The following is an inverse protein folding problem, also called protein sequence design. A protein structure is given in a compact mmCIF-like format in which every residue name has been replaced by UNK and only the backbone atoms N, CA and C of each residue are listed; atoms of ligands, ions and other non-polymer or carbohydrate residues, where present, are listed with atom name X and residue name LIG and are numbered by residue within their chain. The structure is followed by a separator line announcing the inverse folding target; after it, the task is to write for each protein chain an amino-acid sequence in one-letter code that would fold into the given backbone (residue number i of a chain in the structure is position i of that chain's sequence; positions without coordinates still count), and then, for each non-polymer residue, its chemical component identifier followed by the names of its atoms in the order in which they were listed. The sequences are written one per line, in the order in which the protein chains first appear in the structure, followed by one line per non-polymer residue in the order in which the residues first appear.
data_IF_689039286675
#
_entry.id   IF_689039286675
#
_cell.length_a   1.000
_cell.length_b   1.000
_cell.length_c   1.000
_cell.angle_alpha   90.00
_cell.angle_beta   90.00
_cell.angle_gamma   90.00
#
_symmetry.space_group_name_H-M   'P 1'
#
loop_
_entity.id
_entity.type
_entity.pdbx_description
1 polymer ?
#
# COMPACT_ATOMS: atom_id res chain seq x y z
N UNK A 1 33.89 -37.55 -43.07
CA UNK A 1 32.90 -38.40 -42.46
C UNK A 1 32.18 -38.24 -41.93
N UNK A 2 30.68 -37.46 -42.40
CA UNK A 2 29.98 -38.23 -42.31
C UNK A 2 29.02 -37.45 -41.08
N UNK A 3 27.50 -37.03 -40.88
CA UNK A 3 26.83 -36.21 -41.91
C UNK A 3 25.72 -35.25 -40.96
N UNK A 4 25.26 -34.08 -41.95
CA UNK A 4 23.70 -33.95 -41.64
C UNK A 4 22.81 -34.64 -41.88
N UNK A 5 21.34 -34.77 -41.16
CA UNK A 5 20.27 -34.21 -41.43
C UNK A 5 19.30 -34.94 -40.76
N UNK A 6 18.60 -34.01 -40.30
CA UNK A 6 17.19 -33.80 -40.12
C UNK A 6 16.37 -34.58 -39.11
N UNK A 7 14.77 -33.62 -38.84
CA UNK A 7 13.73 -33.67 -37.77
C UNK A 7 13.95 -33.77 -36.63
N UNK A 8 13.09 -32.70 -35.73
CA UNK A 8 11.63 -32.22 -36.23
C UNK A 8 11.41 -30.90 -35.74
N UNK A 9 10.16 -30.16 -35.61
CA UNK A 9 9.40 -29.32 -34.96
C UNK A 9 8.88 -29.37 -34.10
N UNK A 10 8.72 -29.02 -32.85
CA UNK A 10 7.64 -29.12 -31.55
C UNK A 10 8.37 -27.60 -30.93
N UNK A 11 6.76 -27.18 -30.88
CA UNK A 11 6.18 -26.05 -30.42
C UNK A 11 6.54 -26.38 -28.47
N UNK A 12 7.60 -25.86 -28.09
CA UNK A 12 7.48 -25.98 -26.28
C UNK A 12 6.93 -24.31 -26.08
N UNK A 13 5.40 -24.13 -26.19
CA UNK A 13 5.39 -22.94 -25.44
C UNK A 13 4.49 -23.95 -24.10
N UNK A 14 5.40 -24.70 -23.26
CA UNK A 14 4.99 -25.06 -22.12
C UNK A 14 3.81 -23.84 -21.06
N UNK A 15 2.97 -23.72 -21.04
CA UNK A 15 2.18 -22.71 -20.35
C UNK A 15 2.35 -23.23 -18.55
N UNK A 16 3.57 -22.71 -17.84
CA UNK A 16 3.82 -22.94 -16.59
C UNK A 16 2.83 -21.81 -15.75
N UNK A 17 1.63 -22.87 -15.62
CA UNK A 17 0.61 -22.44 -14.78
C UNK A 17 1.36 -22.45 -13.41
N UNK A 18 1.72 -21.21 -12.28
CA UNK A 18 1.75 -21.50 -10.73
C UNK A 18 0.62 -21.60 -9.90
N UNK A 19 0.24 -22.49 -9.65
CA UNK A 19 -0.95 -23.01 -8.57
C UNK A 19 -0.45 -23.31 -7.17
N UNK A 20 -0.91 -21.92 -6.29
CA UNK A 20 -0.59 -21.71 -5.36
C UNK A 20 -2.00 -22.17 -4.34
N UNK A 21 -1.71 -23.45 -3.64
CA UNK A 21 -2.50 -24.41 -2.69
C UNK A 21 -2.23 -23.33 -1.32
N UNK A 22 -2.86 -23.10 -1.07
CA UNK A 22 -2.49 -22.37 0.93
C UNK A 22 -3.12 -24.37 1.83
N UNK A 23 -2.18 -24.78 2.40
CA UNK A 23 -2.34 -25.80 3.01
C UNK A 23 -3.39 -25.87 4.66
N UNK A 24 -4.81 -25.99 4.32
CA UNK A 24 -5.47 -26.20 5.41
C UNK A 24 -6.65 -26.35 4.88
N UNK A 25 -7.28 -27.15 5.57
CA UNK A 25 -8.91 -28.23 5.32
C UNK A 25 -9.96 -27.16 5.37
N UNK A 26 -10.89 -27.42 5.09
CA UNK A 26 -11.61 -26.42 4.83
C UNK A 26 -12.76 -26.42 3.56
N UNK A 27 -13.49 -26.68 2.94
CA UNK A 27 -14.15 -26.65 1.99
C UNK A 27 -14.51 -25.47 1.66
N UNK A 28 -14.64 -25.23 -0.11
CA UNK A 28 -14.75 -23.47 -0.60
C UNK A 28 -13.69 -22.74 -0.22
N UNK A 29 -12.52 -23.13 -1.04
CA UNK A 29 -11.76 -22.18 -1.54
C UNK A 29 -11.72 -21.75 -3.20
N UNK A 30 -11.50 -20.07 -3.11
CA UNK A 30 -11.53 -19.85 -4.62
C UNK A 30 -10.17 -20.25 -5.53
N UNK A 31 -9.99 -21.22 -6.15
CA UNK A 31 -8.79 -21.60 -6.87
C UNK A 31 -8.09 -20.34 -7.48
N UNK A 32 -7.37 -19.58 -7.72
CA UNK A 32 -6.46 -18.89 -8.09
C UNK A 32 -5.67 -19.34 -8.97
N UNK A 33 -5.50 -18.80 -10.23
CA UNK A 33 -4.54 -19.01 -11.40
C UNK A 33 -3.90 -17.77 -11.54
N UNK A 34 -2.23 -17.91 -11.16
CA UNK A 34 -1.52 -16.84 -11.55
C UNK A 34 -0.98 -17.03 -12.87
N UNK A 35 -1.78 -16.53 -13.92
CA UNK A 35 -1.15 -16.20 -14.86
C UNK A 35 0.00 -15.51 -15.47
N UNK A 36 1.28 -15.90 -16.09
CA UNK A 36 2.28 -15.20 -16.56
C UNK A 36 2.32 -14.74 -18.61
N UNK A 37 0.86 -14.49 -18.25
CA UNK A 37 0.79 -14.23 -20.02
C UNK A 37 0.56 -12.79 -20.19
N UNK A 38 0.24 -12.11 -20.88
CA UNK A 38 0.64 -11.27 -21.56
C UNK A 38 -1.08 -10.79 -21.32
N UNK A 39 -1.62 -9.34 -20.88
CA UNK A 39 -2.68 -9.57 -20.93
C UNK A 39 -3.49 -9.10 -22.37
N UNK A 40 -4.05 -10.17 -23.05
CA UNK A 40 -4.44 -10.17 -24.00
C UNK A 40 -5.83 -9.68 -24.58
N UNK A 41 -6.39 -9.62 -23.23
CA UNK A 41 -8.08 -8.56 -23.94
C UNK A 41 -7.71 -7.20 -23.14
N UNK A 42 -7.76 -6.73 -24.21
CA UNK A 42 -7.71 -4.92 -23.99
C UNK A 42 -9.18 -4.39 -23.86
N UNK A 43 -10.15 -4.64 -22.73
CA UNK A 43 -11.22 -3.90 -22.48
C UNK A 43 -10.67 -2.82 -21.30
N UNK A 44 -11.03 -1.58 -21.64
CA UNK A 44 -10.49 -0.51 -21.10
C UNK A 44 -10.57 -0.49 -19.56
N UNK A 45 -9.62 -0.15 -18.81
CA UNK A 45 -9.35 -0.46 -17.25
C UNK A 45 -10.24 1.34 -16.94
N UNK A 46 -11.06 0.91 -15.30
CA UNK A 46 -11.85 1.99 -15.04
C UNK A 46 -11.28 2.77 -13.92
N UNK A 47 -10.31 1.94 -13.25
CA UNK A 47 -9.36 2.37 -11.80
C UNK A 47 -7.75 1.78 -12.18
N UNK A 48 -7.09 2.68 -11.95
CA UNK A 48 -5.54 2.32 -11.53
C UNK A 48 -5.31 2.68 -10.29
N UNK A 49 -4.50 1.83 -9.19
CA UNK A 49 -4.04 2.22 -8.41
C UNK A 49 -2.36 2.27 -8.23
N UNK A 50 -1.82 3.21 -7.92
CA UNK A 50 -0.65 2.82 -7.27
C UNK A 50 0.37 2.98 -6.06
N UNK A 51 0.66 1.89 -5.76
CA UNK A 51 1.13 1.61 -4.49
C UNK A 51 2.09 2.55 -3.36
N UNK A 52 1.55 2.70 -2.25
CA UNK A 52 2.63 3.05 -1.23
C UNK A 52 1.85 2.75 0.41
N UNK A 53 1.91 2.19 1.15
CA UNK A 53 1.87 1.06 2.24
C UNK A 53 0.06 1.27 3.03
N UNK A 54 0.12 0.23 3.79
CA UNK A 54 -1.28 0.01 4.25
C UNK A 54 -2.04 -0.62 5.47
N UNK A 55 -2.91 -0.10 6.29
CA UNK A 55 -3.45 -0.75 7.37
C UNK A 55 -2.83 0.15 8.74
N UNK A 56 -4.37 1.49 8.59
CA UNK A 56 -3.93 2.93 9.46
C UNK A 56 -4.93 3.00 10.05
N UNK A 57 -6.24 2.34 10.45
CA UNK A 57 -7.05 2.78 10.92
C UNK A 57 -7.38 2.76 12.72
N UNK A 58 -6.54 1.26 12.99
CA UNK A 58 -6.55 1.20 14.72
C UNK A 58 -5.14 1.80 15.05
N UNK A 59 -3.97 2.00 14.37
CA UNK A 59 -2.51 2.27 14.44
C UNK A 59 -2.98 4.09 14.83
N UNK A 60 -3.84 4.62 13.67
CA UNK A 60 -4.36 5.91 13.79
C UNK A 60 -5.19 6.50 14.96
N UNK A 61 -6.00 5.40 15.24
CA UNK A 61 -6.78 5.36 16.98
C UNK A 61 -6.12 5.35 18.32
N UNK A 62 -5.20 4.18 18.14
CA UNK A 62 -3.91 4.31 19.35
C UNK A 62 -3.17 5.33 19.15
N UNK A 63 -2.17 5.67 18.00
CA UNK A 63 -2.06 7.26 18.21
C UNK A 63 -2.50 8.45 18.72
N UNK A 64 -3.73 8.65 18.40
CA UNK A 64 -4.61 9.55 18.59
C UNK A 64 -4.93 9.75 19.92
N UNK A 65 -5.78 8.39 21.20
CA UNK A 65 -5.44 8.25 22.14
C UNK A 65 -4.07 8.37 22.86
N UNK A 66 -2.88 7.82 22.31
CA UNK A 66 -1.93 8.31 23.11
C UNK A 66 -1.53 9.86 22.73
N UNK A 67 -1.56 10.68 22.13
CA UNK A 67 -1.86 12.10 21.81
C UNK A 67 -2.27 12.79 23.14
N UNK A 68 -3.63 12.36 23.23
CA UNK A 68 -4.70 12.61 24.17
C UNK A 68 -4.52 12.13 25.23
N UNK A 69 -3.52 11.45 25.84
CA UNK A 69 -3.53 10.60 26.84
C UNK A 69 -2.72 11.43 28.07
N UNK A 70 -1.24 11.90 27.15
CA UNK A 70 -0.71 12.81 27.40
C UNK A 70 -0.66 13.88 27.24
N UNK A 71 -1.85 14.60 26.89
CA UNK A 71 -2.21 16.09 26.69
C UNK A 71 -1.65 16.68 24.93
N UNK A 72 -0.67 15.89 24.28
CA UNK A 72 0.25 16.10 23.62
C UNK A 72 -0.60 17.23 22.03
N UNK A 73 -1.90 17.08 22.15
CA UNK A 73 -3.19 17.96 21.35
C UNK A 73 -2.73 19.09 21.65
N UNK A 74 -2.51 20.02 22.73
CA UNK A 74 -2.53 21.39 22.75
C UNK A 74 -1.27 21.76 22.16
N UNK A 75 0.01 21.25 21.76
CA UNK A 75 1.35 21.33 20.95
C UNK A 75 1.31 21.13 19.40
N UNK A 76 0.11 20.00 19.25
CA UNK A 76 0.32 19.67 17.55
C UNK A 76 -0.84 20.85 16.90
N UNK A 77 0.47 21.02 15.90
CA UNK A 77 -0.68 22.10 14.98
C UNK A 77 -0.68 21.14 13.69
N UNK A 78 -2.02 20.74 13.65
CA UNK A 78 -2.24 19.88 12.37
C UNK A 78 -2.84 20.86 11.17
N UNK A 79 -2.96 20.93 9.88
CA UNK A 79 -2.42 21.36 8.44
C UNK A 79 -1.59 22.68 8.68
N UNK A 80 -0.54 22.79 9.40
CA UNK A 80 0.69 23.39 9.05
C UNK A 80 1.75 22.51 8.44
N UNK A 81 2.27 22.95 7.06
CA UNK A 81 3.37 22.61 5.89
C UNK A 81 4.49 23.27 6.63
N UNK A 82 5.63 22.66 6.97
CA UNK A 82 6.68 23.50 7.12
C UNK A 82 7.41 23.43 5.31
N UNK A 83 7.72 25.17 5.01
CA UNK A 83 8.15 24.24 3.65
C UNK A 83 9.46 24.59 3.20
N UNK A 84 9.69 25.45 4.58
CA UNK A 84 11.19 25.61 4.66
C UNK A 84 11.97 26.04 6.50
N UNK A 85 13.62 25.27 6.76
CA UNK A 85 13.59 25.65 7.53
C UNK A 85 15.26 25.55 7.34
N UNK A 86 15.73 26.73 7.49
CA UNK A 86 17.27 27.57 7.60
C UNK A 86 17.50 27.92 8.73
N UNK A 87 18.82 27.76 9.17
CA UNK A 87 19.64 28.09 10.58
C UNK A 87 20.08 29.61 10.58
N UNK A 88 19.92 30.17 11.23
CA UNK A 88 19.98 31.75 11.61
C UNK A 88 21.26 31.51 12.10
N UNK A 89 22.89 31.93 12.06
CA UNK A 89 23.66 31.95 12.63
C UNK A 89 23.91 33.04 13.42
N UNK A 90 23.14 34.50 13.06
CA UNK A 90 23.57 35.20 13.83
C UNK A 90 22.58 35.16 15.18
N UNK A 91 21.13 34.76 15.24
CA UNK A 91 20.00 34.53 16.23
C UNK A 91 20.28 33.43 17.21
N UNK A 92 21.21 32.83 16.36
CA UNK A 92 21.40 31.16 16.87
C UNK A 92 19.86 30.39 16.82
N UNK A 93 19.09 30.32 16.18
CA UNK A 93 17.68 29.79 16.30
C UNK A 93 17.46 29.47 14.28
N UNK A 94 16.84 28.11 14.62
CA UNK A 94 16.29 28.03 13.22
C UNK A 94 15.18 29.21 12.63
N UNK A 95 14.66 29.60 11.41
CA UNK A 95 13.58 30.07 11.27
C UNK A 95 12.61 29.22 10.07
N UNK A 96 11.76 29.41 10.32
CA UNK A 96 10.38 27.98 9.75
C UNK A 96 9.79 28.83 8.86
N UNK A 97 9.68 28.68 7.50
CA UNK A 97 8.26 29.13 6.73
C UNK A 97 7.39 28.05 7.03
N UNK A 98 6.18 28.26 7.20
CA UNK A 98 4.97 27.39 7.34
C UNK A 98 3.44 28.00 6.63
N UNK A 99 2.89 27.22 5.95
CA UNK A 99 1.90 27.08 5.24
C UNK A 99 0.95 26.57 5.92
N UNK A 100 -0.11 27.27 6.37
CA UNK A 100 -1.89 26.47 6.28
C UNK A 100 -2.16 26.01 4.84
N UNK A 101 -2.26 24.88 4.75
CA UNK A 101 -2.90 24.33 4.27
C UNK A 101 -4.53 24.18 3.85
N UNK A 102 -5.38 24.51 4.59
CA UNK A 102 -5.99 25.12 4.86
C UNK A 102 -7.09 25.80 3.91
N UNK A 103 -5.97 27.38 4.63
CA UNK A 103 -6.60 28.76 4.42
C UNK A 103 -5.27 29.37 3.57
N UNK A 104 -4.12 28.75 3.16
CA UNK A 104 -3.53 28.90 2.05
C UNK A 104 -2.12 29.90 2.28
N UNK A 105 -2.45 30.47 4.08
CA UNK A 105 -1.62 31.42 4.50
C UNK A 105 -0.11 30.65 4.53
N UNK A 106 0.66 31.48 4.38
CA UNK A 106 2.03 31.70 5.09
C UNK A 106 2.38 32.40 6.12
N UNK A 107 3.32 31.85 6.99
CA UNK A 107 4.06 33.06 8.43
C UNK A 107 5.58 32.06 8.29
N UNK A 108 5.84 33.31 9.37
CA UNK A 108 7.19 32.63 9.82
C UNK A 108 6.99 32.08 11.20
N UNK A 109 8.07 31.04 11.54
CA UNK A 109 8.15 31.08 13.09
C UNK A 109 9.51 30.93 13.11
N UNK A 110 10.04 30.82 14.21
CA UNK A 110 11.20 30.56 14.88
C UNK A 110 11.17 29.35 16.30
N UNK A 111 12.55 28.47 16.25
CA UNK A 111 12.84 27.28 16.97
C UNK A 111 14.36 27.26 17.41
N UNK A 112 14.68 27.27 19.01
CA UNK A 112 15.86 27.11 19.20
C UNK A 112 16.68 25.72 18.79
N UNK A 113 15.78 24.80 18.79
CA UNK A 113 15.86 22.93 18.69
C UNK A 113 14.70 22.53 17.85
N UNK A 114 15.31 21.94 16.64
CA UNK A 114 14.38 21.37 15.63
C UNK A 114 14.71 20.04 15.17
N UNK A 115 13.47 19.10 15.78
CA UNK A 115 13.44 17.39 15.25
C UNK A 115 13.01 17.48 13.84
N UNK A 116 13.56 16.71 12.86
CA UNK A 116 12.73 16.29 12.07
C UNK A 116 11.94 14.99 12.24
N UNK A 117 10.61 14.42 12.33
CA UNK A 117 10.16 13.37 12.79
C UNK A 117 9.16 13.50 11.25
N UNK A 118 9.39 14.07 10.10
CA UNK A 118 8.77 13.56 8.71
C UNK A 118 8.95 12.71 8.32
N UNK A 119 9.02 11.25 8.62
CA UNK A 119 9.23 9.86 8.01
C UNK A 119 9.42 10.13 6.43
N UNK A 120 9.86 8.45 6.16
CA UNK A 120 10.83 8.83 4.71
C UNK A 120 9.79 8.47 3.83
N UNK A 121 8.73 7.94 3.68
CA UNK A 121 7.65 6.78 2.81
C UNK A 121 6.29 7.77 2.80
N UNK A 122 6.06 9.06 3.20
CA UNK A 122 4.97 9.84 2.87
C UNK A 122 4.48 10.90 1.84
N UNK A 123 6.10 10.65 1.01
CA UNK A 123 6.01 11.38 -0.04
C UNK A 123 5.62 11.03 -1.58
N UNK A 124 3.89 11.31 -2.30
CA UNK A 124 3.78 10.90 -3.48
C UNK A 124 4.90 10.54 -4.63
N UNK A 125 5.33 9.07 -4.68
CA UNK A 125 6.14 9.17 -6.33
C UNK A 125 5.03 8.46 -7.46
N UNK A 126 4.54 9.63 -8.02
CA UNK A 126 3.88 8.88 -9.61
C UNK A 126 5.19 8.34 -10.07
N UNK A 127 4.52 6.94 -10.97
CA UNK A 127 5.41 6.43 -12.19
C UNK A 127 5.41 7.24 -13.15
N UNK A 128 6.65 7.13 -14.35
CA UNK A 128 6.79 7.93 -15.05
C UNK A 128 6.10 6.64 -16.73
N UNK A 129 5.17 6.73 -16.41
CA UNK A 129 3.89 6.09 -17.75
C UNK A 129 3.43 6.59 -18.72
N UNK A 130 4.09 6.80 -20.53
CA UNK A 130 3.72 7.66 -21.54
C UNK A 130 2.08 6.96 -21.24
N UNK A 131 1.14 8.32 -21.52
CA UNK A 131 -0.04 7.96 -21.68
C UNK A 131 -0.75 8.09 -19.89
N UNK A 132 0.17 8.30 -19.01
CA UNK A 132 -1.03 7.59 -17.62
C UNK A 132 -2.08 8.89 -17.27
N UNK A 133 -1.52 10.11 -17.83
CA UNK A 133 -2.55 10.97 -17.53
C UNK A 133 -3.54 11.27 -18.10
N UNK A 134 -3.25 10.82 -19.16
CA UNK A 134 -4.54 10.59 -19.90
C UNK A 134 -5.29 9.44 -20.19
N UNK A 135 -5.11 8.82 -19.06
CA UNK A 135 -6.53 7.76 -19.02
C UNK A 135 -7.58 7.80 -18.39
N UNK A 136 -8.31 7.81 -18.94
CA UNK A 136 -9.86 8.15 -18.41
C UNK A 136 -10.82 7.59 -17.69
N UNK A 137 -9.70 6.80 -16.72
CA UNK A 137 -10.73 6.31 -15.66
C UNK A 137 -9.78 6.99 -14.36
N UNK A 138 -10.30 6.45 -13.08
CA UNK A 138 -9.97 6.69 -12.20
C UNK A 138 -8.12 6.50 -11.88
N UNK A 139 -7.43 7.92 -11.48
CA UNK A 139 -6.08 7.34 -10.92
C UNK A 139 -6.30 7.55 -9.13
N UNK A 140 -5.54 6.58 -8.44
CA UNK A 140 -5.37 6.46 -7.03
C UNK A 140 -4.13 6.15 -6.54
N UNK A 141 -4.04 6.90 -5.69
CA UNK A 141 -1.94 6.28 -5.28
C UNK A 141 -2.54 5.51 -3.73
N UNK A 142 -1.96 4.86 -3.38
CA UNK A 142 -2.27 4.06 -2.00
C UNK A 142 -2.32 4.90 -0.75
N UNK A 143 -1.31 6.09 -0.97
CA UNK A 143 -1.10 6.11 0.03
C UNK A 143 -2.00 7.64 0.51
N UNK A 144 -2.81 8.22 -0.61
CA UNK A 144 -3.65 9.14 -0.72
C UNK A 144 -5.30 8.44 -1.21
N UNK A 145 -5.56 7.15 -0.71
CA UNK A 145 -6.61 6.52 -0.58
C UNK A 145 -8.06 7.31 -0.76
N UNK A 146 -9.06 7.45 -1.65
CA UNK A 146 -10.19 8.00 -1.63
C UNK A 146 -11.01 6.97 -1.28
N UNK A 147 -11.97 7.00 0.03
CA UNK A 147 -12.62 6.02 0.47
C UNK A 147 -13.99 6.40 -0.15
N UNK A 148 -14.42 7.53 -0.84
CA UNK A 148 -15.67 6.93 -1.68
C UNK A 148 -16.11 6.67 -3.04
N UNK A 149 -14.32 5.98 -3.13
CA UNK A 149 -14.75 5.52 -4.91
C UNK A 149 -14.67 3.77 -4.31
N UNK A 150 -16.29 3.30 -4.75
CA UNK A 150 -16.71 2.19 -5.28
C UNK A 150 -15.84 1.55 -6.06
N UNK A 151 -15.20 0.26 -5.77
CA UNK A 151 -14.97 -0.57 -6.99
C UNK A 151 -15.44 -1.99 -7.36
N UNK A 152 -16.61 -2.67 -6.71
CA UNK A 152 -17.68 -3.15 -7.23
C UNK A 152 -17.76 -2.99 -8.94
N UNK A 153 -17.86 -3.72 -9.46
CA UNK A 153 -18.06 -4.47 -11.14
C UNK A 153 -17.20 -3.35 -11.49
N UNK A 154 -15.80 -2.76 -11.32
CA UNK A 154 -15.15 -2.23 -11.94
C UNK A 154 -13.88 -3.40 -12.43
N UNK A 155 -12.80 -2.97 -13.42
CA UNK A 155 -11.53 -3.03 -13.79
C UNK A 155 -10.49 -2.47 -12.81
N UNK A 156 -9.85 -2.92 -12.33
CA UNK A 156 -8.83 -2.51 -11.29
C UNK A 156 -7.34 -2.99 -11.86
N UNK A 157 -6.66 -1.90 -12.18
CA UNK A 157 -5.03 -2.27 -12.37
C UNK A 157 -4.38 -1.96 -11.29
N UNK A 158 -3.46 -2.68 -10.97
CA UNK A 158 -2.87 -2.20 -9.16
C UNK A 158 -0.99 -2.24 -9.89
N UNK A 159 -0.50 -1.22 -10.14
CA UNK A 159 0.83 -1.08 -10.00
C UNK A 159 1.61 -1.36 -9.27
N UNK A 160 2.60 -2.18 -9.26
CA UNK A 160 3.36 -2.46 -8.15
C UNK A 160 3.05 -3.77 -7.44
N UNK A 161 4.10 -4.19 -6.39
CA UNK A 161 3.94 -5.49 -5.32
C UNK A 161 4.69 -5.13 -4.30
N UNK A 162 4.82 -3.97 -3.92
CA UNK A 162 5.33 -4.17 -2.25
C UNK A 162 4.34 -4.28 -1.69
N UNK A 163 4.89 -3.68 -0.51
CA UNK A 163 3.54 -4.46 0.79
C UNK A 163 2.03 -3.85 0.65
N UNK A 164 2.22 -2.63 0.12
CA UNK A 164 0.72 -1.80 -0.13
C UNK A 164 -0.31 -3.02 -0.83
N UNK A 165 0.54 -2.99 -2.39
CA UNK A 165 -0.17 -3.92 -3.51
C UNK A 165 -0.55 -5.17 -2.86
N UNK A 166 0.16 -5.71 -2.13
CA UNK A 166 0.30 -7.45 -1.33
C UNK A 166 -0.94 -6.85 -0.38
N UNK A 167 -1.13 -5.88 0.28
CA UNK A 167 -2.23 -5.59 1.15
C UNK A 167 -3.90 -5.10 0.47
N UNK A 168 -3.59 -4.46 -0.45
CA UNK A 168 -4.57 -4.16 -1.13
C UNK A 168 -5.34 -5.04 -2.11
N UNK A 169 -4.72 -5.82 -2.90
CA UNK A 169 -4.86 -6.58 -4.01
C UNK A 169 -5.79 -7.97 -3.42
N UNK A 170 -5.45 -8.65 -2.46
CA UNK A 170 -6.35 -9.37 -1.40
C UNK A 170 -7.54 -8.87 -0.72
N UNK A 171 -7.80 -7.38 -0.28
CA UNK A 171 -8.73 -6.86 -0.01
C UNK A 171 -9.64 -6.56 -0.92
N UNK A 172 -9.40 -6.18 -2.26
CA UNK A 172 -10.58 -5.68 -2.84
C UNK A 172 -11.04 -6.87 -4.12
N UNK A 173 -10.20 -8.15 -3.42
CA UNK A 173 -10.59 -9.58 -4.83
C UNK A 173 -11.86 -9.88 -4.83
N UNK A 174 -12.57 -10.25 -3.54
CA UNK A 174 -13.51 -10.82 -3.12
C UNK A 174 -14.73 -9.86 -3.61
N UNK A 175 -14.83 -8.19 -3.97
CA UNK A 175 -15.82 -7.11 -4.02
C UNK A 175 -16.06 -7.91 -5.24
N UNK A 176 -17.70 -7.17 -5.21
CA UNK A 176 -18.49 -8.29 -6.52
C UNK A 176 -18.12 -7.65 -7.98
N UNK A 177 -18.06 -8.98 -8.74
CA UNK A 177 -17.68 -8.44 -10.15
C UNK A 177 -16.22 -8.02 -10.38
N UNK A 178 -15.45 -7.54 -9.03
CA UNK A 178 -14.07 -6.93 -9.69
C UNK A 178 -13.77 -7.74 -10.64
N UNK A 179 -12.56 -7.05 -11.27
CA UNK A 179 -11.56 -7.72 -11.85
C UNK A 179 -9.78 -7.09 -11.36
N UNK A 180 -8.86 -7.88 -10.80
CA UNK A 180 -7.95 -6.82 -10.59
C UNK A 180 -6.94 -7.85 -11.58
N UNK A 181 -5.86 -6.65 -12.16
CA UNK A 181 -5.22 -7.06 -13.11
C UNK A 181 -3.60 -6.13 -12.64
N UNK A 182 -2.99 -6.94 -11.59
CA UNK A 182 -1.00 -7.01 -11.00
C UNK A 182 -0.42 -6.59 -11.85
N UNK A 183 0.34 -5.40 -12.13
CA UNK A 183 1.35 -5.08 -13.02
C UNK A 183 2.89 -4.82 -12.27
N UNK A 184 3.80 -6.36 -12.13
CA UNK A 184 4.82 -6.07 -11.15
C UNK A 184 6.12 -6.34 -12.19
N UNK A 185 6.90 -5.14 -11.83
CA UNK A 185 8.31 -4.85 -12.25
C UNK A 185 8.72 -6.32 -12.15
N UNK A 186 8.83 -6.20 -11.02
CA UNK A 186 9.76 -7.30 -10.35
C UNK A 186 9.05 -8.51 -9.50
N UNK A 187 9.55 -9.70 -9.07
CA UNK A 187 8.84 -10.38 -8.43
C UNK A 187 9.55 -9.99 -7.22
N UNK A 188 8.21 -10.45 -5.61
CA UNK A 188 8.52 -10.06 -4.75
C UNK A 188 8.56 -11.06 -3.63
N UNK A 189 9.00 -11.41 -2.78
CA UNK A 189 9.74 -13.00 -1.82
C UNK A 189 8.14 -12.07 -0.34
N UNK A 190 7.48 -13.28 -0.57
CA UNK A 190 6.58 -13.19 0.13
C UNK A 190 6.68 -14.30 0.96
N UNK A 191 6.52 -14.26 2.46
CA UNK A 191 6.54 -15.10 3.48
C UNK A 191 5.19 -14.98 4.21
N UNK A 192 4.53 -16.26 4.41
CA UNK A 192 2.97 -16.18 5.08
C UNK A 192 3.37 -15.44 6.11
N UNK A 193 2.24 -14.68 7.16
CA UNK A 193 2.35 -14.35 7.87
C UNK A 193 2.92 -15.34 9.44
N UNK A 194 3.67 -14.55 9.70
CA UNK A 194 3.96 -15.29 10.72
C UNK A 194 3.11 -15.83 12.01
N UNK A 195 2.64 -14.25 12.07
CA UNK A 195 1.17 -14.72 13.24
C UNK A 195 0.57 -15.70 13.42
N UNK A 196 -0.16 -15.88 11.93
CA UNK A 196 -1.20 -16.99 11.97
C UNK A 196 -0.49 -18.49 11.98
N UNK A 197 0.45 -18.58 11.70
CA UNK A 197 1.54 -20.25 11.80
C UNK A 197 1.41 -20.22 13.15
N UNK A 198 2.14 -19.36 13.93
CA UNK A 198 2.30 -19.83 14.91
C UNK A 198 1.25 -19.76 16.53
N UNK A 199 -0.09 -18.62 16.23
CA UNK A 199 -1.03 -18.46 16.53
C UNK A 199 -2.16 -20.26 16.18
N UNK A 200 -2.03 -20.54 15.40
CA UNK A 200 -2.56 -22.14 14.69
C UNK A 200 -1.91 -22.85 15.52
N UNK A 201 -0.38 -22.77 15.93
CA UNK A 201 0.21 -23.76 16.77
C UNK A 201 -0.14 -23.67 18.29
N UNK A 202 -0.15 -22.62 18.78
CA UNK A 202 -1.25 -22.34 19.76
C UNK A 202 -2.67 -22.31 19.83
N UNK A 203 -3.28 -22.94 19.04
CA UNK A 203 -4.51 -22.90 18.63
C UNK A 203 -5.51 -21.89 19.29
N UNK A 204 -4.57 -21.02 19.14
CA UNK A 204 -5.72 -19.71 18.90
C UNK A 204 -5.82 -19.34 17.34
N UNK A 205 -7.41 -18.70 17.50
CA UNK A 205 -7.82 -18.41 16.14
C UNK A 205 -7.43 -17.02 16.01
N UNK A 206 -6.67 -16.61 14.49
CA UNK A 206 -6.39 -15.33 14.14
C UNK A 206 -7.57 -14.77 13.22
N UNK A 207 -8.82 -15.33 13.22
CA UNK A 207 -10.06 -14.44 13.30
C UNK A 207 -10.60 -14.10 14.13
N UNK A 208 -10.37 -14.41 15.72
CA UNK A 208 -10.88 -14.13 16.89
C UNK A 208 -10.02 -12.98 17.84
N UNK A 209 -8.53 -13.39 17.03
CA UNK A 209 -7.92 -12.17 17.92
C UNK A 209 -7.91 -10.85 17.45
N UNK A 210 -9.16 -10.45 18.22
CA UNK A 210 -9.01 -8.19 17.94
C UNK A 210 -7.80 -8.22 19.12
N UNK A 211 -7.47 -7.82 18.41
CA UNK A 211 -6.03 -6.90 19.73
C UNK A 211 -6.79 -5.98 20.80
N UNK A 212 -7.13 -6.03 21.75
CA UNK A 212 -7.74 -5.34 22.64
C UNK A 212 -6.25 -4.89 23.44
N UNK A 213 -5.35 -3.51 22.72
CA UNK A 213 -4.58 -2.79 23.29
C UNK A 213 -5.18 -2.78 24.45
N UNK A 214 -4.74 -3.46 25.95
CA UNK A 214 -5.09 -3.19 27.30
C UNK A 214 -5.82 -2.42 27.73
N UNK A 215 -7.03 -2.96 28.58
CA UNK A 215 -8.05 -2.45 29.04
C UNK A 215 -7.40 -1.74 30.39
N UNK A 216 -8.24 -0.30 30.27
CA UNK A 216 -7.99 0.72 30.90
C UNK A 216 -8.08 0.84 32.92
N UNK A 217 -7.10 -0.78 33.35
CA UNK A 217 -8.36 -1.67 34.54
C UNK A 217 -6.68 -1.75 35.25
N UNK A 218 -5.13 -1.04 34.91
CA UNK A 218 -3.99 -1.35 35.49
C UNK A 218 -2.79 -0.32 35.28
N UNK A 219 -3.21 1.20 36.16
CA UNK A 219 -1.56 1.80 36.80
C UNK A 219 -2.41 2.84 37.24
#
# INVERSE_FOLDING_TARGET
MIDESSKSNGDHLGQHGYTATQNGSGENRAKFTLKDTPVENQRPMRVVIVGAGFSGAEIRAYIQDVAERYGANRFIKTSHQVTSATWDSENKVWRLTVKNVKTGETFEDTANILVSAKGGLNQIAWPEIKGLKQFAGKLMYSGAWDESCDLNNKRVGVIGNGSSAIQIVPAIQPLEGIKVTCFARSPTWIIPAFGDSAMQKLRMDPSQTKCKFLDKSGI
#
